data_IF_824473093727
#
_entry.id   IF_824473093727
#
_cell.length_a   1.000
_cell.length_b   1.000
_cell.length_c   1.000
_cell.angle_alpha   90.00
_cell.angle_beta   90.00
_cell.angle_gamma   90.00
#
_symmetry.space_group_name_H-M   'P 1'
#
loop_
_entity.id
_entity.type
_entity.pdbx_description
1 polymer ?
#
# COMPACT_ATOMS: atom_id res chain seq x y z
N UNK A 1 -51.07 44.08 -42.97
CA UNK A 1 -51.35 43.58 -41.40
C UNK A 1 -50.61 42.46 -40.98
N UNK A 2 -50.76 42.14 -39.48
CA UNK A 2 -49.96 40.89 -38.81
C UNK A 2 -48.44 41.20 -38.54
N UNK A 3 -48.23 41.79 -37.14
CA UNK A 3 -47.38 41.89 -36.53
C UNK A 3 -46.75 40.47 -36.35
N UNK A 4 -45.25 40.33 -35.52
CA UNK A 4 -44.87 40.08 -34.23
C UNK A 4 -43.17 39.66 -34.40
N UNK A 5 -42.25 39.57 -33.55
CA UNK A 5 -42.82 40.13 -32.17
C UNK A 5 -40.88 40.11 -32.04
N UNK A 6 -40.16 41.38 -30.93
CA UNK A 6 -38.65 41.18 -30.31
C UNK A 6 -38.34 39.97 -29.55
N UNK A 7 -37.35 39.03 -29.90
CA UNK A 7 -36.79 38.44 -28.58
C UNK A 7 -35.32 39.25 -29.01
N UNK A 8 -34.74 39.73 -28.15
CA UNK A 8 -33.34 39.90 -27.61
C UNK A 8 -33.05 38.88 -26.56
N UNK A 9 -32.27 37.98 -27.04
CA UNK A 9 -31.79 36.55 -25.89
C UNK A 9 -30.23 36.98 -25.86
N UNK A 10 -30.16 38.03 -24.52
CA UNK A 10 -28.34 37.62 -24.48
C UNK A 10 -28.07 36.46 -23.14
N UNK A 11 -27.88 35.60 -24.05
CA UNK A 11 -26.80 34.42 -23.09
C UNK A 11 -26.08 34.75 -22.64
N UNK A 12 -25.82 35.16 -21.17
CA UNK A 12 -24.98 35.47 -20.54
C UNK A 12 -24.20 33.96 -20.37
N UNK A 13 -22.67 33.54 -20.52
CA UNK A 13 -22.11 32.53 -20.49
C UNK A 13 -21.72 32.68 -19.08
N UNK A 14 -21.94 32.54 -17.83
CA UNK A 14 -21.18 32.23 -16.63
C UNK A 14 -21.06 31.08 -16.67
N UNK A 15 -19.09 31.16 -16.81
CA UNK A 15 -18.65 30.34 -16.54
C UNK A 15 -18.55 29.84 -15.41
N UNK A 16 -18.70 28.51 -14.78
CA UNK A 16 -18.60 27.99 -13.41
C UNK A 16 -17.32 27.64 -13.70
N UNK A 17 -16.13 28.04 -13.22
CA UNK A 17 -15.22 27.82 -12.71
C UNK A 17 -15.34 26.71 -11.74
N UNK A 18 -15.15 25.27 -12.03
CA UNK A 18 -15.37 23.58 -10.82
C UNK A 18 -13.19 23.83 -10.50
N UNK A 19 -13.93 24.53 -9.29
CA UNK A 19 -12.40 24.56 -8.66
C UNK A 19 -12.05 23.05 -8.03
N UNK A 20 -11.45 22.44 -9.00
CA UNK A 20 -11.73 21.01 -8.65
C UNK A 20 -9.96 20.90 -7.10
N UNK A 21 -10.80 21.02 -6.09
CA UNK A 21 -9.86 21.01 -4.78
C UNK A 21 -9.40 19.78 -4.91
N UNK A 22 -8.05 19.33 -5.32
CA UNK A 22 -7.63 18.16 -5.00
C UNK A 22 -7.23 17.49 -3.76
N UNK A 23 -7.75 16.75 -3.23
CA UNK A 23 -6.89 16.38 -2.26
C UNK A 23 -5.92 15.48 -2.57
N UNK A 24 -4.60 16.45 -2.69
CA UNK A 24 -3.64 15.35 -2.32
C UNK A 24 -3.68 14.57 -1.11
N UNK A 25 -3.72 12.74 -1.50
CA UNK A 25 -3.07 12.25 -0.65
C UNK A 25 -1.58 12.66 -0.64
N UNK A 26 -1.12 12.47 1.27
CA UNK A 26 0.69 12.75 2.01
C UNK A 26 0.61 11.50 1.11
N UNK A 27 2.07 11.71 0.48
CA UNK A 27 2.80 10.82 0.24
C UNK A 27 3.35 9.73 1.55
N UNK A 28 3.34 8.64 1.50
CA UNK A 28 3.73 7.82 2.69
C UNK A 28 5.28 7.70 2.45
N UNK A 29 6.05 7.89 3.47
CA UNK A 29 7.00 8.00 3.79
C UNK A 29 7.15 6.26 4.41
N UNK A 30 8.69 5.80 3.19
CA UNK A 30 9.13 4.50 4.26
C UNK A 30 9.92 4.40 5.26
N UNK A 31 10.98 6.05 5.76
CA UNK A 31 11.79 5.72 6.47
C UNK A 31 10.47 6.08 7.89
N UNK A 32 9.70 7.23 7.45
CA UNK A 32 9.24 7.64 8.77
C UNK A 32 7.36 6.99 9.32
N UNK A 33 7.01 6.80 8.44
CA UNK A 33 5.57 6.08 8.20
C UNK A 33 5.72 4.50 8.49
N UNK A 34 6.40 3.43 7.57
CA UNK A 34 6.48 2.11 7.29
C UNK A 34 7.38 1.08 8.05
N UNK A 35 8.53 1.69 8.40
CA UNK A 35 9.99 1.43 8.95
C UNK A 35 9.25 1.34 10.24
N UNK A 36 8.55 2.09 10.86
CA UNK A 36 8.18 1.80 12.62
C UNK A 36 7.52 0.71 12.52
N UNK A 37 6.25 0.64 11.86
CA UNK A 37 5.15 -0.64 11.82
C UNK A 37 5.99 -1.75 11.66
N UNK A 38 7.42 -1.58 10.81
CA UNK A 38 7.92 -3.62 10.34
C UNK A 38 8.56 -3.64 11.59
N UNK A 39 9.14 -2.61 12.29
CA UNK A 39 10.10 -2.65 13.72
C UNK A 39 9.68 -3.37 14.43
N UNK A 40 8.16 -2.45 14.68
CA UNK A 40 7.07 -3.40 15.71
C UNK A 40 6.73 -4.82 16.01
N UNK A 41 6.14 -4.67 14.64
CA UNK A 41 5.27 -5.69 14.29
C UNK A 41 6.21 -7.34 13.81
N UNK A 42 7.10 -6.60 12.80
CA UNK A 42 7.60 -7.91 12.19
C UNK A 42 9.25 -8.15 12.36
N UNK A 43 10.15 -7.34 12.76
CA UNK A 43 11.24 -7.60 13.18
C UNK A 43 11.94 -8.60 13.97
N UNK A 44 10.97 -8.91 14.91
CA UNK A 44 11.40 -9.60 16.16
C UNK A 44 11.83 -11.22 15.42
N UNK A 45 10.73 -11.14 14.14
CA UNK A 45 11.03 -12.85 13.50
C UNK A 45 11.92 -12.66 12.20
N UNK A 46 11.20 -11.62 11.74
CA UNK A 46 11.84 -11.58 10.22
C UNK A 46 12.97 -10.38 10.27
N UNK A 47 13.84 -10.96 10.90
CA UNK A 47 15.26 -10.48 10.76
C UNK A 47 16.19 -11.52 11.17
N UNK A 48 17.53 -11.64 10.61
CA UNK A 48 18.68 -12.50 10.14
C UNK A 48 18.65 -13.42 11.71
N UNK A 49 18.44 -14.82 11.27
CA UNK A 49 18.27 -15.53 12.53
C UNK A 49 16.86 -15.98 13.27
N UNK A 50 16.18 -14.94 13.09
CA UNK A 50 14.81 -15.09 13.64
C UNK A 50 13.84 -16.25 12.95
N UNK A 51 12.80 -16.58 13.76
CA UNK A 51 12.06 -17.95 13.35
C UNK A 51 11.50 -17.74 11.94
N UNK A 52 10.92 -16.53 11.55
CA UNK A 52 10.08 -16.11 10.55
C UNK A 52 11.35 -16.25 9.34
N UNK A 53 12.82 -15.61 9.48
CA UNK A 53 13.55 -15.49 8.61
C UNK A 53 14.09 -16.88 8.38
N UNK A 54 14.48 -18.11 9.45
CA UNK A 54 14.76 -18.81 9.30
C UNK A 54 13.78 -19.67 8.46
N UNK A 55 12.68 -19.80 8.26
CA UNK A 55 11.07 -20.34 7.67
C UNK A 55 11.43 -19.62 5.99
N UNK A 56 11.57 -18.59 5.65
CA UNK A 56 10.47 -17.96 4.42
C UNK A 56 12.45 -17.18 4.21
N UNK A 57 13.36 -16.86 4.66
CA UNK A 57 14.52 -16.08 4.05
C UNK A 57 14.50 -14.76 3.83
N UNK A 58 13.13 -13.95 4.58
CA UNK A 58 12.50 -12.68 4.64
C UNK A 58 13.17 -11.93 5.79
N UNK A 59 13.92 -10.86 5.53
CA UNK A 59 13.91 -9.87 6.48
C UNK A 59 13.65 -8.34 5.86
N UNK A 60 13.12 -7.70 7.14
CA UNK A 60 12.17 -6.65 6.49
C UNK A 60 13.01 -5.46 7.54
N UNK A 61 14.41 -5.58 8.04
CA UNK A 61 15.06 -4.62 8.77
C UNK A 61 15.86 -3.12 8.13
N UNK A 62 16.06 -3.64 6.62
CA UNK A 62 16.03 -3.17 5.37
C UNK A 62 14.90 -2.94 4.38
N UNK A 63 14.78 -1.52 3.83
CA UNK A 63 14.50 -1.35 2.64
C UNK A 63 14.63 -2.58 1.31
N UNK A 64 15.74 -2.62 1.27
CA UNK A 64 16.25 -3.38 0.36
C UNK A 64 16.22 -5.36 0.54
N UNK A 65 16.00 -5.19 1.62
CA UNK A 65 15.54 -6.72 2.00
C UNK A 65 14.03 -6.96 1.89
N UNK A 66 13.49 -5.87 2.04
CA UNK A 66 12.01 -6.10 2.20
C UNK A 66 11.70 -6.86 0.82
N UNK A 67 12.12 -5.54 -0.72
CA UNK A 67 11.96 -5.77 -1.63
C UNK A 67 12.67 -7.09 -2.04
N UNK A 68 13.80 -7.35 -1.80
CA UNK A 68 14.36 -8.41 -2.73
C UNK A 68 13.69 -9.58 -1.95
N UNK A 69 12.63 -9.73 -1.01
CA UNK A 69 11.54 -11.04 -0.88
C UNK A 69 12.34 -11.99 0.14
N UNK A 70 11.10 -12.88 -0.55
CA UNK A 70 11.77 -14.28 0.52
C UNK A 70 12.67 -15.21 -0.34
N UNK A 71 13.77 -16.48 0.40
CA UNK A 71 14.59 -17.22 -0.26
C UNK A 71 14.28 -18.09 -1.55
N UNK A 72 14.67 -18.59 -2.61
CA UNK A 72 14.13 -19.47 -3.76
C UNK A 72 13.57 -20.95 -2.44
N UNK A 73 12.74 -21.44 -2.92
CA UNK A 73 11.60 -22.69 -2.61
C UNK A 73 11.40 -23.50 -3.77
N UNK A 74 11.60 -24.90 -3.34
CA UNK A 74 11.04 -25.94 -4.12
C UNK A 74 11.42 -25.42 -5.91
N UNK A 75 12.72 -25.31 -5.75
CA UNK A 75 13.04 -24.71 -7.45
C UNK A 75 12.48 -23.61 -8.02
N UNK A 76 11.79 -22.61 -7.96
CA UNK A 76 11.28 -21.36 -7.88
C UNK A 76 12.02 -20.69 -7.23
N UNK A 77 12.15 -19.12 -8.34
CA UNK A 77 12.59 -17.94 -7.82
C UNK A 77 12.04 -17.42 -6.32
N UNK A 78 12.89 -16.35 -5.97
CA UNK A 78 12.44 -15.65 -4.99
C UNK A 78 10.69 -15.31 -5.15
N UNK A 79 10.30 -15.49 -3.40
CA UNK A 79 8.95 -14.99 -4.01
C UNK A 79 8.50 -13.55 -2.98
N UNK A 80 8.47 -12.78 -4.41
CA UNK A 80 7.72 -11.11 -3.77
C UNK A 80 6.57 -11.02 -3.07
N UNK A 81 6.96 -10.38 -2.10
CA UNK A 81 6.28 -9.86 -1.12
C UNK A 81 6.05 -8.47 -0.69
N UNK A 82 6.28 -7.49 -1.70
CA UNK A 82 5.89 -6.15 -2.06
C UNK A 82 5.92 -6.23 -3.19
N UNK A 83 5.12 -5.54 -4.17
CA UNK A 83 4.77 -5.48 -5.68
C UNK A 83 4.36 -4.18 -5.81
N UNK A 84 5.27 -3.08 -5.83
CA UNK A 84 4.91 -1.93 -6.78
C UNK A 84 3.90 -1.77 -6.79
N UNK A 85 3.08 -0.54 -6.49
CA UNK A 85 1.20 -0.21 -7.14
C UNK A 85 0.68 -1.21 -7.29
N UNK A 86 0.25 -2.57 -6.30
CA UNK A 86 -0.24 -3.69 -6.21
C UNK A 86 -0.56 -4.37 -5.20
N UNK A 87 -1.14 -3.88 -4.47
CA UNK A 87 -1.56 -4.41 -3.27
C UNK A 87 -2.47 -5.68 -2.96
N UNK A 88 -3.04 -5.78 -3.94
CA UNK A 88 -3.74 -7.51 -4.53
C UNK A 88 -2.42 -8.37 -4.62
N UNK A 89 -1.60 -8.02 -5.31
CA UNK A 89 -0.75 -9.35 -5.75
C UNK A 89 0.36 -9.45 -4.38
N UNK A 90 0.13 -8.15 -3.62
CA UNK A 90 1.33 -8.28 -2.45
C UNK A 90 0.91 -9.27 -1.62
N UNK A 91 2.50 -9.86 -1.38
CA UNK A 91 1.89 -10.74 0.09
C UNK A 91 1.79 -10.38 1.31
N UNK A 92 2.73 -8.93 1.31
CA UNK A 92 2.69 -8.69 2.44
C UNK A 92 1.27 -7.94 2.84
N UNK A 93 0.27 -7.80 1.97
CA UNK A 93 -1.50 -7.23 2.35
C UNK A 93 -1.89 -8.51 2.46
N UNK A 94 -2.02 -9.46 1.34
CA UNK A 94 -2.82 -10.79 2.32
C UNK A 94 -2.07 -11.68 3.05
N UNK A 95 -1.08 -11.22 4.11
CA UNK A 95 -0.92 -11.98 5.76
C UNK A 95 -1.41 -11.04 6.35
N UNK A 96 -1.31 -9.95 6.21
CA UNK A 96 -1.59 -8.68 7.17
C UNK A 96 -3.32 -8.17 6.87
N UNK A 97 -3.77 -8.50 6.15
CA UNK A 97 -4.86 -8.40 5.88
C UNK A 97 -6.21 -10.09 6.16
N UNK A 98 -5.33 -10.99 6.74
CA UNK A 98 -5.85 -12.17 6.78
C UNK A 98 -6.28 -13.20 5.59
N UNK A 99 -6.29 -12.39 4.22
CA UNK A 99 -6.89 -13.60 3.41
C UNK A 99 -5.70 -14.21 2.73
N UNK A 100 -4.81 -14.75 3.46
CA UNK A 100 -4.21 -16.36 3.05
C UNK A 100 -4.40 -17.16 4.26
N UNK A 101 -3.80 -18.55 3.96
CA UNK A 101 -4.48 -19.48 5.24
C UNK A 101 -3.78 -19.07 6.62
N UNK A 102 -4.62 -19.27 7.50
CA UNK A 102 -4.32 -19.22 8.83
C UNK A 102 -3.08 -19.23 9.51
N UNK A 103 -2.49 -21.15 8.84
CA UNK A 103 -1.24 -21.60 9.09
C UNK A 103 -0.40 -20.32 9.19
N UNK A 104 -0.18 -19.74 8.01
CA UNK A 104 0.95 -18.69 7.38
C UNK A 104 0.84 -17.14 7.58
N UNK A 105 -0.52 -17.06 8.12
CA UNK A 105 -1.25 -15.74 8.65
C UNK A 105 0.13 -14.92 9.62
N UNK A 106 -0.08 -13.08 9.49
CA UNK A 106 0.73 -12.68 9.89
C UNK A 106 0.40 -11.04 10.49
N UNK A 107 1.02 -10.84 11.88
CA UNK A 107 1.86 -11.38 12.96
C UNK A 107 1.49 -12.86 13.06
N UNK A 108 2.52 -14.00 13.17
CA UNK A 108 2.28 -14.88 13.36
C UNK A 108 1.79 -15.26 14.95
N UNK A 109 0.93 -15.90 15.57
CA UNK A 109 0.21 -16.20 16.75
C UNK A 109 0.52 -14.90 17.60
N UNK A 110 0.32 -13.94 16.99
CA UNK A 110 -0.23 -12.52 17.42
C UNK A 110 -1.41 -11.89 16.99
N UNK A 111 -2.03 -10.71 17.70
CA UNK A 111 -3.27 -10.18 17.24
C UNK A 111 -2.93 -9.21 16.07
N UNK A 112 -4.02 -9.51 14.88
CA UNK A 112 -4.01 -8.55 13.80
C UNK A 112 -3.04 -7.20 13.62
N UNK A 113 -2.90 -6.59 12.75
CA UNK A 113 -2.35 -5.47 13.08
C UNK A 113 -3.50 -4.28 13.26
N UNK A 114 -3.26 -2.95 13.86
CA UNK A 114 -4.38 -2.41 13.72
C UNK A 114 -4.35 -1.71 12.60
N UNK A 115 -5.97 -1.48 12.27
CA UNK A 115 -6.20 -0.79 11.16
C UNK A 115 -5.51 0.25 10.25
N UNK A 116 -4.93 1.14 11.40
CA UNK A 116 -4.16 2.28 10.67
C UNK A 116 -2.87 1.80 9.99
N UNK A 117 -2.08 1.11 10.59
CA UNK A 117 -0.62 0.44 10.01
C UNK A 117 -1.00 -0.20 9.21
N UNK A 118 -2.18 -1.33 8.59
CA UNK A 118 -2.73 -2.03 7.42
C UNK A 118 -3.33 -0.50 6.30
N UNK A 119 -3.73 0.25 6.73
CA UNK A 119 -3.89 1.52 5.66
C UNK A 119 -2.74 2.35 5.25
N UNK A 120 -1.65 2.65 6.21
CA UNK A 120 -0.22 3.03 6.19
C UNK A 120 0.48 1.85 4.98
N UNK A 121 0.85 0.75 5.19
CA UNK A 121 0.97 0.19 4.38
C UNK A 121 0.32 -0.31 2.93
N UNK A 122 -0.86 0.03 3.06
CA UNK A 122 -1.36 -0.35 1.55
C UNK A 122 -1.25 1.03 1.17
N UNK A 123 -1.14 2.24 1.21
CA UNK A 123 -0.82 3.16 1.12
C UNK A 123 0.36 3.35 -0.09
N UNK A 124 0.66 2.98 1.02
CA UNK A 124 2.52 3.21 0.40
C UNK A 124 2.77 2.42 -0.97
N UNK A 125 2.17 0.97 -0.54
CA UNK A 125 2.68 0.29 -1.69
C UNK A 125 1.63 0.57 -2.78
N UNK A 126 0.95 1.33 -3.21
CA UNK A 126 -0.78 2.10 -3.37
C UNK A 126 0.38 2.72 -4.32
N UNK A 127 1.04 3.97 -3.94
CA UNK A 127 2.57 5.00 -4.05
C UNK A 127 3.77 4.47 -4.46
N UNK A 128 3.55 3.02 -5.10
CA UNK A 128 4.81 2.25 -5.45
C UNK A 128 6.38 1.73 -4.81
N UNK A 129 5.29 1.57 -3.44
CA UNK A 129 6.81 1.32 -2.33
C UNK A 129 7.87 1.93 -2.56
N UNK A 130 8.10 3.22 -2.62
CA UNK A 130 9.21 4.00 -2.45
C UNK A 130 9.79 4.17 -1.16
N UNK A 131 11.31 4.27 -1.47
CA UNK A 131 12.46 4.36 -0.60
C UNK A 131 12.78 5.61 -0.23
N UNK A 132 11.86 6.50 0.42
CA UNK A 132 11.70 7.96 0.79
C UNK A 132 11.59 8.52 2.19
#
# INVERSE_FOLDING_TARGET
MKKVIKVLSLVSLVGTVVSITGCGESTVSFQNDVRPILAENCSGCHQQGGEGFNASGLSVVTYEELMKGTKPAGGEQRGQIVVPGDTTSSTLMRLVEGRADPSIRMPHGKEPLNEKDVVVLRKWIEQGAQNN
#
